data_IF_552998683830
#
_entry.id   IF_552998683830
#
_cell.length_a   1.000
_cell.length_b   1.000
_cell.length_c   1.000
_cell.angle_alpha   90.00
_cell.angle_beta   90.00
_cell.angle_gamma   90.00
#
_symmetry.space_group_name_H-M   'P 1'
#
loop_
_entity.id
_entity.type
_entity.pdbx_description
1 polymer ?
#
# COMPACT_ATOMS: atom_id res chain seq x y z
N UNK A 1 12.07 -17.84 -10.91
CA UNK A 1 11.76 -18.65 -10.39
C UNK A 1 12.54 -19.11 -9.04
N UNK A 2 12.26 -18.08 -7.97
CA UNK A 2 13.30 -17.72 -6.90
C UNK A 2 12.55 -17.91 -5.71
N UNK A 3 11.44 -19.34 -5.47
CA UNK A 3 10.88 -19.80 -4.45
C UNK A 3 10.47 -20.78 -4.67
N UNK A 4 11.61 -21.57 -4.28
CA UNK A 4 11.51 -23.67 -3.83
C UNK A 4 11.74 -23.46 -2.32
N UNK A 5 10.17 -23.39 -1.96
CA UNK A 5 10.88 -23.69 -0.49
C UNK A 5 11.23 -23.73 0.32
N UNK A 6 11.31 -23.50 1.25
CA UNK A 6 11.98 -24.24 3.19
C UNK A 6 10.78 -24.19 4.03
N UNK A 7 10.52 -26.03 4.17
CA UNK A 7 9.35 -26.45 5.10
C UNK A 7 9.99 -26.05 6.73
N UNK A 8 9.66 -25.23 7.22
CA UNK A 8 9.33 -25.73 8.81
C UNK A 8 8.14 -24.94 9.19
N UNK A 9 6.82 -25.70 9.73
CA UNK A 9 6.20 -25.48 10.54
C UNK A 9 5.39 -23.65 10.83
N UNK A 10 5.45 -22.76 10.12
CA UNK A 10 5.32 -21.23 10.16
C UNK A 10 4.07 -21.36 9.26
N UNK A 11 3.07 -21.15 9.20
CA UNK A 11 2.16 -20.90 7.64
C UNK A 11 3.25 -19.03 7.51
N UNK A 12 3.44 -19.06 6.02
CA UNK A 12 4.22 -17.94 5.49
C UNK A 12 3.35 -16.63 5.17
N UNK A 13 3.30 -15.84 6.71
CA UNK A 13 2.99 -14.62 6.36
C UNK A 13 2.87 -13.70 4.89
N UNK A 14 1.44 -13.80 4.41
CA UNK A 14 1.14 -12.85 3.02
C UNK A 14 1.95 -11.39 3.15
N UNK A 15 2.77 -11.52 2.40
CA UNK A 15 3.00 -9.94 2.29
C UNK A 15 2.25 -8.92 1.12
N UNK A 16 1.96 -7.80 1.92
CA UNK A 16 0.93 -7.01 0.92
C UNK A 16 1.73 -5.63 0.89
N UNK A 17 2.08 -5.46 -0.49
CA UNK A 17 2.82 -3.72 -0.76
C UNK A 17 1.45 -2.69 -1.14
N UNK A 18 1.32 -1.70 -0.47
CA UNK A 18 0.26 -0.62 -0.49
C UNK A 18 0.42 0.55 -0.14
N UNK A 19 -0.12 1.64 -1.28
CA UNK A 19 -0.11 3.34 -1.05
C UNK A 19 -1.33 3.64 -1.41
N UNK A 20 -1.57 4.73 -0.44
CA UNK A 20 -2.86 5.90 -0.80
C UNK A 20 -2.59 7.27 -0.91
N UNK A 21 -3.74 7.87 -1.84
CA UNK A 21 -3.48 9.19 -2.33
C UNK A 21 -3.94 9.73 -1.23
N UNK A 22 -3.97 10.78 -0.95
CA UNK A 22 -5.06 11.75 0.04
C UNK A 22 -5.18 13.16 -0.14
N UNK A 23 -6.22 13.48 0.01
CA UNK A 23 -6.61 15.14 -0.14
C UNK A 23 -5.98 16.43 0.92
N UNK A 24 -5.83 15.71 1.70
CA UNK A 24 -5.64 16.54 3.06
C UNK A 24 -4.32 15.38 4.55
N UNK A 25 -4.20 15.81 5.06
CA UNK A 25 -3.22 15.16 6.32
C UNK A 25 -3.74 15.57 7.29
N UNK A 26 -4.17 17.11 7.77
CA UNK A 26 -4.67 17.46 8.97
C UNK A 26 -5.83 17.87 8.97
N UNK A 27 -6.80 18.06 9.93
CA UNK A 27 -6.56 17.41 10.89
C UNK A 27 -6.58 16.03 10.90
N UNK A 28 -7.78 15.41 9.79
CA UNK A 28 -7.43 13.78 9.49
C UNK A 28 -7.45 13.93 8.19
N UNK A 29 -6.59 12.55 7.89
CA UNK A 29 -6.34 12.38 6.18
C UNK A 29 -7.69 11.76 5.47
N UNK A 30 -7.69 12.96 4.56
CA UNK A 30 -9.04 12.70 3.55
C UNK A 30 -8.20 11.78 2.33
N UNK A 31 -8.73 10.54 2.71
CA UNK A 31 -8.23 9.34 1.54
C UNK A 31 -9.08 9.51 0.79
N UNK A 32 -8.46 9.47 -0.66
CA UNK A 32 -8.94 9.92 -1.94
C UNK A 32 -8.46 8.25 -2.66
N UNK A 33 -7.87 7.33 -2.41
CA UNK A 33 -7.74 6.21 -3.31
C UNK A 33 -6.60 5.21 -1.94
N UNK A 34 -7.12 3.79 -2.12
CA UNK A 34 -5.96 2.92 -1.90
C UNK A 34 -5.60 1.87 -2.75
N UNK A 35 -4.43 1.91 -3.20
CA UNK A 35 -3.90 0.35 -3.92
C UNK A 35 -3.37 -0.76 -3.17
N UNK A 36 -3.66 -2.07 -3.58
CA UNK A 36 -2.82 -3.10 -2.70
C UNK A 36 -2.70 -3.81 -3.69
N UNK A 37 -1.61 -4.54 -3.74
CA UNK A 37 -0.99 -6.17 -4.09
C UNK A 37 -0.30 -6.86 -2.94
N UNK A 38 -1.04 -8.13 -3.20
CA UNK A 38 -0.87 -9.60 -2.64
C UNK A 38 0.72 -10.07 -2.90
N UNK A 39 1.08 -10.88 -2.06
CA UNK A 39 2.45 -11.76 -3.05
C UNK A 39 1.88 -12.54 -4.02
N UNK A 40 0.63 -13.09 -3.87
CA UNK A 40 0.20 -14.14 -4.31
C UNK A 40 -0.86 -13.97 -5.76
N UNK A 41 -0.60 -12.62 -5.83
CA UNK A 41 -0.75 -11.41 -7.07
C UNK A 41 -2.21 -11.18 -6.89
N UNK A 42 -2.59 -11.24 -5.87
CA UNK A 42 -4.20 -10.56 -6.13
C UNK A 42 -3.98 -9.25 -6.19
N UNK A 43 -4.96 -8.04 -6.58
CA UNK A 43 -4.91 -6.67 -6.32
C UNK A 43 -6.26 -6.20 -5.53
N UNK A 44 -5.99 -5.34 -5.25
CA UNK A 44 -7.22 -4.31 -4.01
C UNK A 44 -6.98 -2.96 -4.78
N UNK A 45 -8.14 -2.38 -5.78
CA UNK A 45 -7.68 -1.01 -5.85
C UNK A 45 -9.47 -0.22 -5.60
N UNK A 46 -9.67 0.67 -4.48
CA UNK A 46 -10.37 1.66 -4.60
C UNK A 46 -10.57 3.06 -4.15
N UNK A 47 -11.48 3.51 -4.55
CA UNK A 47 -11.68 5.54 -4.53
C UNK A 47 -12.67 5.77 -3.79
N UNK A 48 -12.21 6.53 -2.51
CA UNK A 48 -13.15 6.83 -1.56
C UNK A 48 -14.01 7.51 -1.69
N UNK A 49 -15.42 7.23 -1.90
CA UNK A 49 -16.95 8.23 -2.68
C UNK A 49 -16.83 9.44 -1.74
N UNK A 50 -15.81 10.23 -0.49
CA UNK A 50 -16.48 9.95 0.30
C UNK A 50 -15.62 11.47 1.16
N UNK A 51 -14.09 11.57 0.28
CA UNK A 51 -13.29 12.45 0.38
C UNK A 51 -13.54 14.22 -0.63
N UNK A 52 -13.12 15.31 0.19
CA UNK A 52 -13.66 16.20 -0.67
C UNK A 52 -12.82 16.72 -1.85
N UNK A 53 -13.07 16.96 -2.75
CA UNK A 53 -12.01 16.86 -3.93
C UNK A 53 -11.59 18.85 -3.93
N UNK A 54 -12.63 19.42 -3.73
CA UNK A 54 -12.10 21.19 -3.40
C UNK A 54 -11.43 21.53 -2.23
N UNK A 55 -11.34 20.66 -1.40
CA UNK A 55 -10.55 20.84 0.02
C UNK A 55 -9.40 20.08 -0.94
N UNK A 56 -8.63 19.50 -1.82
CA UNK A 56 -7.81 19.06 -1.93
C UNK A 56 -6.65 20.04 -2.26
N UNK A 57 -5.73 19.92 -1.68
CA UNK A 57 -4.17 20.72 -1.83
C UNK A 57 -4.21 20.95 -3.72
N UNK A 58 -3.56 21.92 -3.71
CA UNK A 58 -3.70 22.36 -5.30
C UNK A 58 -2.67 20.64 -5.89
N UNK A 59 -1.47 20.65 -5.60
CA UNK A 59 -0.73 19.39 -6.07
C UNK A 59 -1.56 18.42 -6.58
N UNK A 60 -2.53 17.85 -5.56
CA UNK A 60 -3.17 16.62 -5.42
C UNK A 60 -4.14 17.12 -6.75
N UNK A 61 -4.79 17.99 -6.77
CA UNK A 61 -5.70 18.12 -7.81
C UNK A 61 -5.09 18.14 -9.01
N UNK A 62 -3.93 18.23 -9.11
CA UNK A 62 -2.96 18.56 -10.35
C UNK A 62 -2.58 16.94 -11.02
N UNK A 63 -2.19 15.90 -9.66
CA UNK A 63 -1.27 14.97 -10.16
C UNK A 63 -1.89 13.89 -9.83
N UNK A 64 -3.14 13.76 -9.28
CA UNK A 64 -3.47 12.75 -8.41
C UNK A 64 -5.19 12.68 -9.07
N UNK A 65 -6.21 13.06 -8.82
CA UNK A 65 -7.27 13.88 -8.85
C UNK A 65 -7.20 13.17 -10.62
N UNK A 66 -7.02 13.95 -11.64
CA UNK A 66 -6.86 13.77 -13.43
C UNK A 66 -6.42 12.01 -13.26
N UNK A 67 -5.80 11.19 -12.44
CA UNK A 67 -5.62 9.95 -12.37
C UNK A 67 -6.73 8.64 -12.31
N UNK A 68 -7.64 9.42 -11.77
CA UNK A 68 -9.19 8.56 -10.98
C UNK A 68 -9.93 8.13 -12.40
N UNK A 69 -10.65 6.96 -11.96
CA UNK A 69 -11.49 6.20 -12.86
C UNK A 69 -12.64 7.38 -12.70
N UNK A 70 -13.42 7.15 -14.35
CA UNK A 70 -14.70 8.22 -14.48
C UNK A 70 -15.32 7.79 -13.81
N UNK A 71 -16.48 8.72 -13.08
CA UNK A 71 -17.69 8.37 -12.57
C UNK A 71 -18.47 7.35 -12.52
N UNK A 72 -18.96 6.74 -11.51
CA UNK A 72 -19.76 5.05 -12.02
C UNK A 72 -18.55 3.96 -12.23
N UNK A 73 -17.35 4.37 -12.33
CA UNK A 73 -16.31 3.16 -11.88
C UNK A 73 -16.69 2.37 -11.11
N UNK A 74 -16.83 0.69 -10.87
CA UNK A 74 -16.90 0.07 -9.36
C UNK A 74 -15.88 0.11 -8.37
N UNK A 75 -14.66 0.68 -9.15
CA UNK A 75 -13.60 1.33 -8.00
C UNK A 75 -14.18 2.15 -6.81
N UNK A 76 -15.08 2.96 -7.39
CA UNK A 76 -15.65 3.99 -6.72
C UNK A 76 -16.84 3.26 -5.38
N UNK A 77 -16.23 3.58 -4.23
CA UNK A 77 -16.62 3.19 -3.22
C UNK A 77 -16.55 3.69 -1.96
N UNK A 78 -17.63 3.59 -0.63
CA UNK A 78 -17.96 4.29 0.62
C UNK A 78 -16.70 4.09 1.74
N UNK A 79 -16.22 5.08 2.36
CA UNK A 79 -14.85 4.08 3.44
C UNK A 79 -15.28 2.70 3.85
N UNK A 80 -16.69 2.43 4.27
CA UNK A 80 -17.00 1.43 4.67
C UNK A 80 -17.09 0.09 3.97
N UNK A 81 -17.09 0.93 2.68
CA UNK A 81 -17.00 -0.61 1.61
C UNK A 81 -15.71 -1.13 1.29
N UNK A 82 -15.01 0.29 1.42
CA UNK A 82 -13.10 -0.43 1.29
C UNK A 82 -12.86 -0.55 2.75
N UNK A 83 -12.60 -0.21 3.75
CA UNK A 83 -12.68 -1.20 5.09
C UNK A 83 -13.04 -2.80 4.88
N UNK A 84 -14.46 -2.96 4.38
CA UNK A 84 -14.57 -4.08 4.74
C UNK A 84 -13.56 -5.22 3.58
N UNK A 85 -13.52 -4.67 1.79
CA UNK A 85 -13.24 -5.06 1.25
C UNK A 85 -11.50 -5.44 1.59
N UNK A 86 -10.75 -4.57 1.70
CA UNK A 86 -9.23 -4.00 2.84
C UNK A 86 -9.00 -5.36 3.53
N UNK A 87 -10.39 -5.43 4.62
CA UNK A 87 -10.12 -6.51 5.78
C UNK A 87 -10.24 -8.21 4.88
N UNK A 88 -10.95 -8.18 4.23
CA UNK A 88 -11.18 -9.79 3.32
C UNK A 88 -9.99 -9.55 2.54
N UNK A 89 -9.53 -8.80 1.62
CA UNK A 89 -8.22 -9.00 0.94
C UNK A 89 -6.83 -9.26 1.55
N UNK A 90 -6.97 -8.45 2.70
CA UNK A 90 -5.26 -8.77 4.11
C UNK A 90 -5.40 -10.74 4.26
N UNK A 91 -6.61 -10.84 4.86
CA UNK A 91 -6.65 -12.05 5.38
C UNK A 91 -6.29 -12.48 6.73
N UNK A 92 -5.76 -13.34 6.81
CA UNK A 92 -5.02 -13.97 7.94
C UNK A 92 -3.36 -13.66 8.21
N UNK A 93 -3.29 -12.60 9.32
CA UNK A 93 -1.83 -12.14 9.17
C UNK A 93 -0.78 -11.74 8.14
N UNK A 94 -1.48 -10.49 7.43
CA UNK A 94 -0.58 -9.78 6.70
C UNK A 94 0.76 -9.05 7.38
N UNK A 95 1.88 -8.87 6.04
CA UNK A 95 2.93 -8.24 6.22
C UNK A 95 2.75 -6.64 5.72
N UNK A 96 2.39 -6.13 6.05
CA UNK A 96 2.52 -4.77 5.35
C UNK A 96 3.95 -4.35 5.35
N UNK A 97 3.65 -3.86 3.30
CA UNK A 97 4.97 -2.91 3.09
C UNK A 97 4.35 -1.63 2.24
N UNK A 98 5.30 -0.37 2.54
CA UNK A 98 4.65 0.61 1.47
C UNK A 98 6.21 1.57 1.61
N UNK A 99 6.26 2.50 0.79
CA UNK A 99 6.98 3.18 0.58
C UNK A 99 6.61 5.14 0.96
N UNK A 100 7.69 4.96 2.21
CA UNK A 100 7.47 6.29 2.84
C UNK A 100 6.03 6.21 3.32
N UNK A 101 5.78 4.70 4.21
CA UNK A 101 4.43 4.73 4.51
C UNK A 101 3.94 5.15 5.60
N UNK A 102 4.52 6.33 6.48
CA UNK A 102 3.85 6.62 7.54
C UNK A 102 2.30 7.45 7.53
N UNK A 103 2.30 7.79 6.52
CA UNK A 103 0.83 8.36 6.26
C UNK A 103 -0.18 7.44 5.68
N UNK A 104 0.43 6.40 4.98
CA UNK A 104 -0.48 5.77 4.25
C UNK A 104 -1.21 4.44 5.45
N UNK A 105 0.03 4.40 6.56
CA UNK A 105 -0.25 3.58 7.46
C UNK A 105 -1.46 4.54 8.29
N UNK A 106 -1.17 5.40 8.65
CA UNK A 106 -2.67 6.26 9.36
C UNK A 106 -3.72 6.52 8.30
N UNK A 107 -3.70 6.30 7.17
CA UNK A 107 -4.86 6.52 6.40
C UNK A 107 -5.28 5.11 6.15
N UNK A 108 -4.91 3.60 6.37
CA UNK A 108 -5.17 3.02 6.29
C UNK A 108 -6.09 2.19 7.62
N UNK A 109 -5.33 2.77 9.15
CA UNK A 109 -6.10 2.50 10.03
C UNK A 109 -7.53 2.94 10.43
N UNK A 110 -7.16 4.65 9.77
CA UNK A 110 -8.96 5.27 9.79
C UNK A 110 -9.13 5.20 9.08
N UNK A 111 -9.62 4.00 8.42
CA UNK A 111 -10.89 2.89 7.90
C UNK A 111 -11.73 2.40 8.99
N UNK A 112 -10.82 1.67 9.98
CA UNK A 112 -11.57 1.89 11.34
C UNK A 112 -11.50 2.43 12.57
N UNK A 113 -11.21 3.44 11.86
CA UNK A 113 -11.05 5.18 13.43
C UNK A 113 -9.92 4.75 14.06
N UNK A 114 -10.41 4.71 15.34
CA UNK A 114 -8.95 4.84 15.94
C UNK A 114 -8.01 3.19 15.85
N UNK A 115 -6.89 3.42 16.43
CA UNK A 115 -5.74 2.27 16.34
C UNK A 115 -6.53 1.31 17.88
N UNK A 116 -7.35 1.45 18.74
CA UNK A 116 -8.07 0.60 19.74
C UNK A 116 -8.81 -0.48 18.74
N UNK A 117 -9.31 0.21 17.14
CA UNK A 117 -10.74 -0.38 16.66
C UNK A 117 -10.26 -1.31 15.42
N UNK A 118 -9.14 -0.85 15.63
CA UNK A 118 -8.19 -1.79 14.61
C UNK A 118 -8.26 -3.56 14.48
N UNK A 119 -8.68 -4.14 13.37
CA UNK A 119 -9.66 -5.75 13.58
C UNK A 119 -7.73 -6.42 13.97
N UNK A 120 -7.72 -7.27 14.87
CA UNK A 120 -6.32 -7.83 15.70
C UNK A 120 -5.98 -8.70 14.22
N UNK A 121 -6.04 -9.01 13.07
CA UNK A 121 -5.41 -9.10 11.95
C UNK A 121 -4.50 -8.06 11.31
N UNK A 122 -5.08 -6.99 11.18
CA UNK A 122 -4.47 -5.71 10.57
C UNK A 122 -3.14 -5.58 11.36
N UNK A 123 -1.79 -5.32 11.00
CA UNK A 123 -0.26 -5.08 12.01
C UNK A 123 -0.91 -3.39 12.45
N UNK A 124 -0.24 -3.30 12.87
CA UNK A 124 0.10 -2.38 13.74
C UNK A 124 1.03 -0.78 13.69
N UNK A 125 2.03 -1.97 12.42
CA UNK A 125 3.17 -0.81 11.93
C UNK A 125 3.24 -1.09 10.43
N UNK A 126 3.43 -0.77 9.82
CA UNK A 126 3.87 -1.00 7.88
C UNK A 126 5.27 -0.91 7.85
N UNK A 127 5.74 -2.16 7.42
CA UNK A 127 7.54 -1.93 7.20
C UNK A 127 7.47 -1.05 5.64
N UNK A 128 8.75 -0.18 6.24
CA UNK A 128 8.88 0.80 4.84
C UNK A 128 9.92 0.07 4.03
N UNK A 129 9.86 -0.06 2.69
CA UNK A 129 10.22 0.10 2.04
C UNK A 129 11.79 0.93 1.42
N UNK A 130 11.67 2.01 2.08
CA UNK A 130 12.68 2.94 1.92
C UNK A 130 13.48 2.58 2.60
N UNK A 131 13.33 2.25 4.09
CA UNK A 131 14.07 1.91 4.74
C UNK A 131 15.23 0.95 4.68
N UNK A 132 14.53 -0.05 3.66
CA UNK A 132 15.33 -0.90 3.11
C UNK A 132 16.36 -0.43 2.45
N UNK A 133 15.86 0.27 1.48
CA UNK A 133 16.63 0.75 0.58
C UNK A 133 17.88 1.42 0.73
N UNK A 134 17.58 1.79 2.75
CA UNK A 134 18.90 2.61 3.20
C UNK A 134 19.71 1.68 3.52
N UNK A 135 19.50 0.86 4.27
CA UNK A 135 20.14 -0.59 4.86
C UNK A 135 20.80 -1.30 3.47
N UNK A 136 20.44 -1.47 2.61
CA UNK A 136 21.53 -1.81 1.54
C UNK A 136 22.28 -1.43 1.31
N UNK A 137 22.29 0.14 1.65
CA UNK A 137 23.61 0.77 0.63
C UNK A 137 22.96 1.99 -0.68
N UNK A 138 21.73 1.82 -0.66
CA UNK A 138 20.85 2.74 -1.85
C UNK A 138 21.24 2.17 -3.20
N UNK A 139 21.03 0.79 -3.15
CA UNK A 139 21.52 -0.07 -4.68
C UNK A 139 20.47 0.93 -5.93
N UNK A 140 20.80 0.89 -6.93
CA UNK A 140 19.86 1.46 -7.77
C UNK A 140 18.50 0.51 -8.11
N UNK A 141 17.70 1.25 -8.02
CA UNK A 141 15.84 0.56 -8.39
C UNK A 141 15.54 0.76 -9.79
N UNK A 142 14.38 0.23 -10.24
CA UNK A 142 13.88 0.37 -11.08
C UNK A 142 13.02 1.59 -11.13
N UNK A 143 12.87 2.29 -12.38
CA UNK A 143 12.08 2.91 -12.47
C UNK A 143 10.45 2.86 -12.96
N UNK A 144 9.40 3.66 -12.11
CA UNK A 144 8.40 3.46 -12.61
C UNK A 144 8.18 4.11 -13.79
N UNK A 145 7.92 3.39 -15.19
CA UNK A 145 7.63 3.80 -15.97
C UNK A 145 6.43 5.01 -16.72
N UNK A 146 5.05 4.81 -15.78
CA UNK A 146 3.83 5.17 -16.15
C UNK A 146 3.09 5.03 -14.32
N UNK A 147 1.94 5.76 -14.58
CA UNK A 147 0.86 5.45 -13.51
C UNK A 147 1.49 6.27 -12.18
N UNK A 148 2.50 7.27 -12.24
CA UNK A 148 2.38 7.68 -11.04
C UNK A 148 1.21 8.68 -10.27
N UNK A 149 1.37 8.06 -9.37
CA UNK A 149 0.33 9.04 -8.37
C UNK A 149 -1.29 8.47 -8.52
N UNK A 150 -1.16 6.80 -9.16
CA UNK A 150 -1.94 6.40 -8.84
C UNK A 150 -2.04 5.04 -7.94
N UNK A 151 -2.66 4.92 -6.83
CA UNK A 151 -2.40 4.16 -5.79
C UNK A 151 -2.02 2.89 -5.95
N UNK A 152 -2.80 1.80 -7.28
CA UNK A 152 -2.74 0.93 -7.16
C UNK A 152 -1.61 0.55 -8.14
N UNK A 153 -1.05 1.22 -9.06
CA UNK A 153 0.06 1.57 -9.92
C UNK A 153 1.30 1.54 -8.97
N UNK A 154 1.03 2.60 -8.10
CA UNK A 154 2.07 2.92 -7.10
C UNK A 154 2.64 1.76 -6.28
N UNK A 155 1.01 1.08 -6.08
CA UNK A 155 1.35 -0.56 -5.31
C UNK A 155 2.33 -1.67 -5.91
N UNK A 156 2.11 -1.54 -6.97
CA UNK A 156 2.82 -2.59 -8.35
C UNK A 156 4.12 -2.32 -8.21
N UNK A 157 4.55 -1.02 -7.75
CA UNK A 157 5.88 -0.39 -8.25
C UNK A 157 6.52 -0.28 -7.06
N UNK A 158 5.75 -0.30 -5.63
CA UNK A 158 6.53 -0.68 -4.41
C UNK A 158 6.69 -2.09 -4.67
N UNK A 159 6.14 -3.14 -4.68
CA UNK A 159 6.67 -4.81 -4.87
C UNK A 159 7.41 -4.99 -5.48
N UNK A 160 7.68 -4.32 -6.88
CA UNK A 160 9.03 -3.95 -7.76
C UNK A 160 10.26 -3.86 -7.19
N UNK A 161 10.28 -2.22 -6.54
CA UNK A 161 11.48 -2.03 -6.12
C UNK A 161 11.87 -3.05 -4.67
N UNK A 162 10.59 -3.52 -3.89
CA UNK A 162 11.24 -4.91 -2.64
C UNK A 162 11.70 -6.27 -2.99
N UNK A 163 11.31 -6.40 -4.56
CA UNK A 163 11.26 -7.77 -4.96
C UNK A 163 12.81 -7.50 -5.51
N UNK A 164 13.18 -6.35 -6.28
CA UNK A 164 15.17 -6.13 -6.80
C UNK A 164 16.06 -6.04 -5.33
N UNK A 165 15.24 -5.71 -3.72
CA UNK A 165 15.85 -5.02 -2.42
C UNK A 165 15.63 -6.72 -1.97
N UNK A 166 15.26 -7.46 -2.00
CA UNK A 166 14.96 -9.10 -1.66
C UNK A 166 16.16 -9.76 -2.18
N UNK A 167 16.18 -9.60 -3.58
CA UNK A 167 17.09 -10.44 -4.25
C UNK A 167 18.17 -9.84 -4.11
N UNK A 168 18.63 -8.59 -3.81
CA UNK A 168 19.92 -7.81 -2.89
C UNK A 168 20.41 -8.69 -2.18
N UNK A 169 19.44 -8.19 -1.06
CA UNK A 169 19.60 -8.85 0.49
C UNK A 169 20.31 -10.55 0.18
N UNK A 170 19.31 -11.19 -0.34
CA UNK A 170 19.59 -12.85 -0.28
C UNK A 170 21.02 -12.67 -0.87
N UNK A 171 21.68 -12.00 -2.07
CA UNK A 171 23.01 -12.15 -2.47
C UNK A 171 24.10 -11.51 -1.86
N UNK A 172 23.53 -11.17 -0.13
CA UNK A 172 24.04 -10.80 1.11
C UNK A 172 24.45 -11.45 2.27
N UNK A 173 23.23 -12.40 1.78
CA UNK A 173 23.22 -13.62 2.81
C UNK A 173 22.21 -12.44 4.19
N UNK A 174 21.59 -11.79 3.49
CA UNK A 174 20.47 -11.50 4.76
C UNK A 174 19.34 -11.60 4.49
N UNK A 175 18.40 -11.46 5.27
CA UNK A 175 16.62 -11.99 5.01
C UNK A 175 15.81 -10.81 5.16
N UNK A 176 14.77 -10.71 4.80
CA UNK A 176 14.30 -9.54 4.51
C UNK A 176 12.54 -10.13 4.17
#
# INVERSE_FOLDING_TARGET
MIFARMQHGTMERMRVWYDAEFSTTAPDIGLVSLGAVAEDGRELYGVSSEFDPDAAHPWVKVNVLPQLPPPGDPAWMTRAQLRDALLEFLGEEPVLWAWYGAYDHVALCQLWGSMPELPRVVPRFTMDVRQLWEHLGRPPLPAQPSGLHHALDDARHVRTRWEALAERAYRLGLEV
#
